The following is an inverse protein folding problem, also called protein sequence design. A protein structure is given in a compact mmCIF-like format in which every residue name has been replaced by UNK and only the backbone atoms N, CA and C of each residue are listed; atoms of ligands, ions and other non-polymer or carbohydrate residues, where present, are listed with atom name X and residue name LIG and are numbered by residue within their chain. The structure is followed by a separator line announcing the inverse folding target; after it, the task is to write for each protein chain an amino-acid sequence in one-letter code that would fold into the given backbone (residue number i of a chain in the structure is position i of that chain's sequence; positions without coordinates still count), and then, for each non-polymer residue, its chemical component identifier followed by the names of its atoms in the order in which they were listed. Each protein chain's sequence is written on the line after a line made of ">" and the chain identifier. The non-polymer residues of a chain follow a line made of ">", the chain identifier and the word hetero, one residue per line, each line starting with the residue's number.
data_IF_448430681324
#
_entry.id   IF_448430681324
#
_cell.length_a   1.000
_cell.length_b   1.000
_cell.length_c   1.000
_cell.angle_alpha   90.00
_cell.angle_beta   90.00
_cell.angle_gamma   90.00
#
_symmetry.space_group_name_H-M   'P 1'
#
loop_
_entity.id
_entity.type
_entity.pdbx_description
1 polymer ?
#
# COMPACT_ATOMS: atom_id res chain seq x y z
N UNK A 1 -5.35 9.31 -14.26
CA UNK A 1 -5.88 8.24 -13.79
C UNK A 1 -6.98 8.36 -12.12
N UNK A 2 -7.81 7.38 -12.75
CA UNK A 2 -8.37 7.09 -11.35
C UNK A 2 -7.68 6.84 -9.83
N UNK A 3 -8.46 7.25 -8.45
CA UNK A 3 -7.81 7.01 -7.80
C UNK A 3 -8.11 5.53 -7.40
N UNK A 4 -9.46 4.94 -7.94
CA UNK A 4 -9.67 3.60 -7.88
C UNK A 4 -8.33 3.22 -8.58
N UNK A 5 -7.82 3.31 -9.69
CA UNK A 5 -7.04 2.86 -10.28
C UNK A 5 -5.19 2.56 -9.69
N UNK A 6 -5.34 3.90 -9.30
CA UNK A 6 -3.79 3.41 -8.05
C UNK A 6 -3.83 3.12 -7.09
N UNK A 7 -5.25 2.70 -6.49
CA UNK A 7 -5.48 1.91 -5.34
C UNK A 7 -5.02 0.52 -6.13
N UNK A 8 -5.64 0.26 -6.79
CA UNK A 8 -5.56 -1.28 -6.72
C UNK A 8 -3.91 -1.46 -7.43
N UNK A 9 -3.24 -0.77 -8.05
CA UNK A 9 -1.89 -0.67 -8.75
C UNK A 9 -1.05 -0.89 -7.47
N UNK A 10 -1.14 0.28 -6.59
CA UNK A 10 -0.08 0.31 -4.99
C UNK A 10 -0.37 -1.00 -4.01
N UNK A 11 -1.79 -1.80 -4.44
CA UNK A 11 -1.95 -2.86 -3.70
C UNK A 11 -1.26 -4.31 -4.11
N UNK A 12 -1.48 -3.82 -5.16
CA UNK A 12 -0.78 -5.20 -6.14
C UNK A 12 0.29 -5.41 -6.01
N UNK A 13 1.49 -3.92 -6.39
CA UNK A 13 2.55 -4.18 -5.85
C UNK A 13 2.95 -4.49 -4.46
N UNK A 14 2.16 -3.75 -3.66
CA UNK A 14 2.17 -3.77 -1.68
C UNK A 14 2.53 -5.68 -2.23
N UNK A 15 1.22 -6.20 -2.26
CA UNK A 15 1.14 -7.72 -1.92
C UNK A 15 2.44 -8.43 -2.51
N UNK A 16 2.62 -8.15 -4.29
CA UNK A 16 4.07 -8.73 -4.74
C UNK A 16 5.42 -8.72 -3.77
N UNK A 17 5.76 -7.07 -3.28
CA UNK A 17 6.59 -7.10 -2.35
C UNK A 17 6.46 -7.54 -1.28
N UNK A 18 5.28 -7.91 -0.53
CA UNK A 18 5.40 -8.69 0.60
C UNK A 18 5.36 -10.18 0.52
N UNK A 19 5.17 -10.98 -0.78
CA UNK A 19 5.38 -12.24 -0.80
C UNK A 19 6.86 -12.64 -1.44
N UNK A 20 7.61 -11.34 -2.09
CA UNK A 20 8.72 -11.62 -1.95
C UNK A 20 10.07 -11.35 -0.58
N UNK A 21 8.96 -10.62 0.59
CA UNK A 21 9.94 -10.24 1.74
C UNK A 21 9.49 -11.60 2.61
N UNK A 22 8.38 -12.62 2.38
CA UNK A 22 7.82 -13.23 2.92
C UNK A 22 6.87 -12.90 4.39
N UNK A 23 6.56 -11.58 4.21
CA UNK A 23 5.96 -11.09 5.11
C UNK A 23 4.62 -11.04 4.84
N UNK A 24 3.66 -11.29 5.87
CA UNK A 24 2.34 -11.85 6.20
C UNK A 24 1.28 -9.79 5.94
N UNK A 25 2.23 -8.48 6.04
CA UNK A 25 1.94 -7.40 6.26
C UNK A 25 2.41 -6.55 5.62
N UNK A 26 1.45 -5.86 4.51
CA UNK A 26 1.42 -4.49 3.71
C UNK A 26 2.01 -3.26 4.27
N UNK A 27 2.17 -3.43 5.85
CA UNK A 27 2.64 -2.17 6.70
C UNK A 27 3.76 -2.49 7.34
N UNK A 28 4.24 -3.58 6.86
CA UNK A 28 6.01 -3.65 7.30
C UNK A 28 7.00 -2.30 6.26
N UNK A 29 7.58 -2.49 7.10
CA UNK A 29 8.75 -0.78 6.67
C UNK A 29 9.67 -1.01 5.72
N UNK A 30 9.54 -2.34 5.05
CA UNK A 30 10.45 -2.65 3.65
C UNK A 30 9.84 -2.37 2.47
N UNK A 31 8.50 -2.79 2.88
CA UNK A 31 7.33 -2.71 1.73
C UNK A 31 7.20 -1.19 1.56
N UNK A 32 6.82 -1.02 2.49
CA UNK A 32 6.18 0.99 2.57
C UNK A 32 7.90 1.43 2.01
N UNK A 33 8.71 1.77 2.55
CA UNK A 33 10.04 1.65 1.62
C UNK A 33 10.11 1.67 0.16
N UNK A 34 10.24 0.39 -0.74
CA UNK A 34 10.36 0.10 -2.17
C UNK A 34 8.49 1.16 -2.49
N UNK A 35 7.47 1.16 -1.78
CA UNK A 35 6.49 1.39 -2.49
C UNK A 35 6.35 2.96 -2.70
N UNK A 36 7.31 3.65 -1.50
CA UNK A 36 7.01 4.93 -1.67
C UNK A 36 8.40 5.24 -2.94
N UNK A 37 9.47 4.33 -3.42
CA UNK A 37 10.62 4.08 -4.25
C UNK A 37 9.77 4.19 -5.77
N UNK A 38 8.19 3.77 -6.04
CA UNK A 38 7.43 3.19 -6.96
C UNK A 38 6.62 4.28 -7.25
N UNK A 39 5.69 4.48 -6.07
CA UNK A 39 4.67 5.89 -6.52
C UNK A 39 4.83 7.26 -5.82
N UNK A 40 5.99 7.40 -4.69
CA UNK A 40 6.45 8.67 -4.51
C UNK A 40 5.40 8.98 -2.94
N UNK A 41 6.12 8.83 -1.97
CA UNK A 41 5.63 9.55 -0.87
C UNK A 41 4.73 10.04 -0.62
N UNK A 42 3.55 10.84 -1.38
CA UNK A 42 2.10 11.18 -1.18
C UNK A 42 1.24 10.22 -1.66
N UNK A 43 1.79 9.73 -2.68
CA UNK A 43 0.46 8.22 -2.91
C UNK A 43 0.57 7.38 -2.02
N UNK A 44 1.57 7.00 -1.40
CA UNK A 44 1.77 6.01 -0.79
C UNK A 44 1.25 6.21 1.04
N UNK A 45 1.54 7.60 1.61
CA UNK A 45 0.55 8.41 2.38
C UNK A 45 -1.02 8.07 2.17
N UNK A 46 -1.44 8.71 1.14
CA UNK A 46 -2.59 8.28 0.95
C UNK A 46 -3.15 7.47 0.62
N UNK A 47 -2.32 5.93 0.43
CA UNK A 47 -2.89 4.62 0.05
C UNK A 47 -3.50 4.23 2.38
N UNK A 48 -2.49 4.59 2.85
CA UNK A 48 -2.76 3.92 3.75
C UNK A 48 -3.24 4.77 4.87
N UNK A 49 -3.83 5.98 4.59
CA UNK A 49 -5.11 6.52 4.68
C UNK A 49 -6.06 6.10 4.26
N UNK A 50 -6.31 5.86 3.17
CA UNK A 50 -7.54 5.00 2.80
C UNK A 50 -7.36 3.61 3.37
N UNK A 51 -6.64 3.08 3.78
CA UNK A 51 -6.40 1.30 4.22
C UNK A 51 -6.59 1.57 5.71
N UNK A 52 -6.42 2.47 6.76
CA UNK A 52 -7.04 2.57 7.58
C UNK A 52 -8.37 3.33 8.12
N UNK A 53 -8.93 3.86 6.77
CA UNK A 53 -10.50 4.31 6.97
C UNK A 53 -11.45 3.30 6.95
N UNK A 54 -10.78 2.54 5.83
CA UNK A 54 -11.54 0.98 5.65
C UNK A 54 -11.12 -0.28 6.93
N UNK A 55 -10.42 -0.03 7.38
CA UNK A 55 -10.06 -0.56 8.74
C UNK A 55 -11.28 -0.10 9.82
N UNK A 56 -11.22 0.72 10.24
CA UNK A 56 -12.11 1.83 11.14
C UNK A 56 -13.41 1.42 11.12
N UNK A 57 -13.88 1.15 9.66
CA UNK A 57 -15.39 0.97 9.28
C UNK A 57 -15.76 -0.48 9.37
N UNK A 58 -15.06 -1.57 9.40
CA UNK A 58 -15.22 -2.73 9.69
C UNK A 58 -14.44 -3.75 10.95
N UNK A 59 -14.40 -2.86 12.12
CA UNK A 59 -13.74 -3.09 13.38
C UNK A 59 -14.75 -2.42 14.23
#
# INVERSE_FOLDING_TARGET
>A
MSDELLFQQIYNKAYTIANKYRTESIYSVPIALQLINFFGKENIKWFYKICNRIQKQYN
#
